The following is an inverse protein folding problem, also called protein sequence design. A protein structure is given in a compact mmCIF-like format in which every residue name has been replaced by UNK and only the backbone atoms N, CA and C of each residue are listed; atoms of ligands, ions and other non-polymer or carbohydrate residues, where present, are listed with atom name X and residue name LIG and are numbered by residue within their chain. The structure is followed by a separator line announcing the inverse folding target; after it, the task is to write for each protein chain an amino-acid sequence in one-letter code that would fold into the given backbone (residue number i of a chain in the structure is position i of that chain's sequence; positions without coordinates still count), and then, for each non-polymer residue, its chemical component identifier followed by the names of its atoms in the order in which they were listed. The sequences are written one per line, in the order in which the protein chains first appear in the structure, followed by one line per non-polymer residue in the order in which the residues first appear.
data_IF_919646529870
#
_entry.id   IF_919646529870
#
_cell.length_a   1.000
_cell.length_b   1.000
_cell.length_c   1.000
_cell.angle_alpha   90.00
_cell.angle_beta   90.00
_cell.angle_gamma   90.00
#
_symmetry.space_group_name_H-M   'P 1'
#
loop_
_entity.id
_entity.type
_entity.pdbx_description
1 polymer ?
#
# COMPACT_ATOMS: atom_id res chain seq x y z
N UNK A 1 27.94 20.65 3.64
CA UNK A 1 26.88 21.39 3.77
C UNK A 1 25.37 20.95 3.50
N UNK A 2 25.03 20.20 4.30
CA UNK A 2 23.61 19.59 3.85
C UNK A 2 22.53 20.71 4.13
N UNK A 3 22.69 21.31 2.77
CA UNK A 3 21.16 21.90 2.48
C UNK A 3 19.85 21.19 2.86
N UNK A 4 18.84 22.42 3.77
CA UNK A 4 17.86 21.50 4.55
C UNK A 4 16.88 21.41 3.50
N UNK A 5 16.83 21.57 2.24
CA UNK A 5 16.25 21.06 0.99
C UNK A 5 15.95 19.52 0.57
N UNK A 6 16.93 18.69 1.05
CA UNK A 6 17.24 17.33 0.71
C UNK A 6 16.55 16.58 1.52
N UNK A 7 16.95 17.05 2.82
CA UNK A 7 15.68 16.37 3.61
C UNK A 7 14.51 16.85 3.82
N UNK A 8 13.40 17.49 3.27
CA UNK A 8 12.28 18.11 2.67
C UNK A 8 12.19 17.31 1.73
N UNK A 9 12.67 16.54 1.00
CA UNK A 9 12.43 15.61 -0.45
C UNK A 9 12.05 14.43 -0.44
N UNK A 10 12.84 13.76 1.25
CA UNK A 10 13.22 12.36 1.53
C UNK A 10 11.90 12.19 2.37
N UNK A 11 11.32 13.38 3.34
CA UNK A 11 9.91 13.13 3.78
C UNK A 11 9.02 13.57 3.03
N UNK A 12 8.42 12.70 1.95
CA UNK A 12 7.03 12.56 1.39
C UNK A 12 6.06 12.74 2.29
N UNK A 13 5.63 12.69 3.87
CA UNK A 13 4.48 13.17 4.31
C UNK A 13 3.20 14.09 3.35
N UNK A 14 2.58 13.85 2.29
CA UNK A 14 1.55 14.47 1.71
C UNK A 14 1.15 15.38 2.83
N UNK A 15 1.15 16.54 3.02
CA UNK A 15 0.43 17.28 3.75
C UNK A 15 -0.67 17.39 3.14
N UNK A 16 -1.50 16.28 3.47
CA UNK A 16 -3.12 16.18 3.69
C UNK A 16 -3.77 17.39 3.55
N UNK A 17 -4.12 18.08 2.65
CA UNK A 17 -5.21 19.27 3.04
C UNK A 17 -6.42 18.95 4.03
N UNK A 18 -6.90 19.91 5.03
CA UNK A 18 -7.93 19.50 5.34
C UNK A 18 -9.45 19.07 5.02
N UNK A 19 -9.63 19.65 3.39
CA UNK A 19 -10.53 18.96 2.75
C UNK A 19 -10.03 17.06 2.27
N UNK A 20 -8.71 17.00 2.11
CA UNK A 20 -8.96 15.47 1.80
C UNK A 20 -8.93 14.81 3.19
N UNK A 21 -8.38 15.32 4.34
CA UNK A 21 -8.55 15.14 5.31
C UNK A 21 -10.30 14.49 5.58
N UNK A 22 -10.70 15.55 5.42
CA UNK A 22 -12.45 15.77 5.69
C UNK A 22 -13.16 14.58 4.59
N UNK A 23 -12.47 14.43 3.69
CA UNK A 23 -13.06 13.09 2.19
C UNK A 23 -12.81 12.03 3.28
N UNK A 24 -11.60 11.71 3.30
CA UNK A 24 -10.73 10.61 4.14
C UNK A 24 -11.41 10.01 5.22
N UNK A 25 -11.89 11.20 5.91
CA UNK A 25 -12.73 10.69 7.28
C UNK A 25 -14.68 10.14 6.69
N UNK A 26 -15.11 10.77 6.12
CA UNK A 26 -16.39 10.50 5.28
C UNK A 26 -16.31 8.83 4.80
N UNK A 27 -15.14 9.10 4.05
CA UNK A 27 -14.88 7.82 3.58
C UNK A 27 -15.03 6.01 4.05
N UNK A 28 -14.66 6.56 5.18
CA UNK A 28 -13.88 5.50 6.56
C UNK A 28 -15.43 5.05 7.11
N UNK A 29 -16.04 6.54 7.29
CA UNK A 29 -17.63 6.23 7.56
C UNK A 29 -18.16 5.75 7.07
N UNK A 30 -18.17 5.87 6.06
CA UNK A 30 -18.93 5.08 4.57
C UNK A 30 -19.08 3.64 5.02
N UNK A 31 -16.61 3.39 4.85
CA UNK A 31 -16.99 1.86 4.86
C UNK A 31 -17.71 1.24 6.03
N UNK A 32 -17.43 1.95 7.33
CA UNK A 32 -17.85 1.24 8.18
C UNK A 32 -19.28 0.95 7.86
N UNK A 33 -20.59 1.60 7.64
CA UNK A 33 -21.27 1.56 7.59
C UNK A 33 -22.00 0.63 6.37
N UNK A 34 -20.85 0.30 5.52
CA UNK A 34 -20.66 -0.65 4.63
C UNK A 34 -20.77 -1.63 5.03
N UNK A 35 -20.02 -2.13 6.55
CA UNK A 35 -19.55 -3.27 6.66
C UNK A 35 -20.78 -3.72 7.70
N UNK A 36 -21.17 -2.76 8.34
CA UNK A 36 -22.69 -2.96 8.98
C UNK A 36 -23.63 -3.50 8.26
N UNK A 37 -23.96 -3.22 6.80
CA UNK A 37 -24.70 -3.72 6.21
C UNK A 37 -26.00 -2.13 6.15
N UNK A 38 -25.69 -1.39 6.68
CA UNK A 38 -26.08 0.02 6.19
C UNK A 38 -26.03 0.68 5.51
N UNK A 39 -26.69 0.36 3.80
CA UNK A 39 -25.85 0.54 2.92
C UNK A 39 -26.50 2.01 2.31
N UNK A 40 -27.57 2.42 3.32
CA UNK A 40 -28.28 3.70 2.72
C UNK A 40 -26.93 4.64 3.75
N UNK A 41 -26.95 4.52 5.05
CA UNK A 41 -25.82 5.00 5.52
C UNK A 41 -24.25 5.36 4.44
N UNK A 42 -24.08 4.53 4.38
CA UNK A 42 -22.65 4.43 3.39
C UNK A 42 -22.63 5.13 2.48
N UNK A 43 -23.81 5.06 1.62
CA UNK A 43 -23.82 5.60 0.09
C UNK A 43 -23.84 7.49 0.89
N UNK A 44 -24.85 7.62 1.90
CA UNK A 44 -24.90 9.45 2.13
C UNK A 44 -22.94 9.75 2.50
N UNK A 45 -22.83 8.87 3.50
CA UNK A 45 -21.33 9.00 3.60
C UNK A 45 -20.13 9.13 2.59
N UNK A 46 -20.55 8.06 1.74
CA UNK A 46 -19.54 8.48 0.53
C UNK A 46 -19.59 9.67 -0.72
N UNK A 47 -21.17 9.91 -0.65
CA UNK A 47 -21.95 11.03 -1.62
C UNK A 47 -20.49 12.28 -0.83
N UNK A 48 -20.97 12.30 0.68
CA UNK A 48 -20.18 13.52 1.49
C UNK A 48 -18.59 13.54 0.97
N UNK A 49 -18.27 12.88 1.17
CA UNK A 49 -16.74 12.13 0.69
C UNK A 49 -16.19 12.70 -0.72
N UNK A 50 -17.01 12.30 -1.50
CA UNK A 50 -17.24 13.25 -2.88
C UNK A 50 -17.21 14.25 -3.75
N UNK A 51 -18.18 14.74 -2.37
CA UNK A 51 -18.48 16.37 -2.19
C UNK A 51 -16.91 17.17 -2.53
N UNK A 52 -16.24 16.44 -1.24
CA UNK A 52 -15.13 17.19 -0.81
C UNK A 52 -14.32 16.80 -1.87
N UNK A 53 -14.00 15.65 -2.79
CA UNK A 53 -12.75 15.35 -2.87
C UNK A 53 -13.43 14.61 -4.32
N UNK A 54 -13.96 14.78 -5.16
CA UNK A 54 -14.85 14.14 -6.10
C UNK A 54 -13.65 13.33 -7.33
N UNK A 55 -12.54 13.58 -7.24
CA UNK A 55 -11.21 12.64 -8.08
C UNK A 55 -11.30 11.35 -7.13
N UNK A 56 -11.46 11.09 -5.97
CA UNK A 56 -11.01 9.73 -4.85
C UNK A 56 -11.45 8.88 -5.73
N UNK A 57 -11.01 7.86 -6.53
CA UNK A 57 -11.19 6.72 -7.37
C UNK A 57 -11.83 5.74 -6.09
N UNK A 58 -11.23 5.56 -5.58
CA UNK A 58 -11.33 4.74 -4.00
C UNK A 58 -13.08 5.02 -3.88
N UNK A 59 -13.00 5.94 -3.24
CA UNK A 59 -14.69 6.44 -3.36
C UNK A 59 -15.76 6.03 -4.20
N UNK A 60 -15.37 5.99 -5.25
CA UNK A 60 -16.28 5.76 -6.34
C UNK A 60 -16.16 4.18 -6.40
N UNK A 61 -15.25 3.43 -6.17
CA UNK A 61 -15.27 1.92 -5.66
C UNK A 61 -15.86 1.58 -4.90
N UNK A 62 -15.56 2.30 -3.71
CA UNK A 62 -16.78 2.02 -2.64
C UNK A 62 -18.41 2.02 -2.79
N UNK A 63 -18.58 3.20 -3.44
CA UNK A 63 -20.24 2.95 -4.17
C UNK A 63 -20.49 2.37 -4.80
N UNK A 64 -19.72 1.89 -5.91
CA UNK A 64 -20.25 0.61 -6.79
C UNK A 64 -20.44 -0.88 -5.84
N UNK A 65 -19.27 -0.79 -4.95
CA UNK A 65 -19.22 -2.23 -3.88
C UNK A 65 -21.03 -2.35 -3.00
N UNK A 66 -21.31 -0.68 -2.94
CA UNK A 66 -22.85 -0.71 -2.06
C UNK A 66 -23.92 -1.17 -2.70
N UNK A 67 -23.36 -0.13 -4.37
CA UNK A 67 -24.72 -0.68 -4.96
C UNK A 67 -24.62 -1.88 -5.76
N UNK A 68 -23.67 -2.91 -6.21
CA UNK A 68 -23.63 -4.71 -5.95
C UNK A 68 -24.05 -5.07 -5.05
N UNK A 69 -24.04 -4.38 -3.90
CA UNK A 69 -24.48 -5.59 -3.10
C UNK A 69 -26.24 -5.03 -2.52
N UNK A 70 -26.69 -3.76 -2.98
CA UNK A 70 -28.14 -3.00 -2.75
C UNK A 70 -28.72 -4.44 -4.17
N UNK A 71 -28.14 -4.54 -5.04
CA UNK A 71 -28.67 -5.73 -6.55
C UNK A 71 -28.76 -4.49 -6.96
N UNK A 72 -28.25 -3.07 -7.57
CA UNK A 72 -28.56 -2.32 -8.08
C UNK A 72 -26.94 -2.00 -9.06
N UNK A 73 -27.45 -3.07 -10.54
CA UNK A 73 -26.10 -3.51 -11.35
C UNK A 73 -25.66 -1.99 -12.58
N UNK A 74 -26.82 -1.45 -12.43
CA UNK A 74 -26.76 -0.24 -13.61
C UNK A 74 -25.74 1.25 -12.54
N UNK A 75 -25.84 1.12 -11.57
CA UNK A 75 -25.36 2.18 -10.27
C UNK A 75 -23.80 1.78 -9.95
N UNK A 76 -23.96 0.12 -10.01
CA UNK A 76 -22.80 -0.42 -9.52
C UNK A 76 -21.54 -0.50 -10.77
N UNK A 77 -22.00 -0.71 -12.15
CA UNK A 77 -20.91 -0.62 -13.04
C UNK A 77 -20.47 0.37 -13.26
N UNK A 78 -21.80 1.46 -13.35
CA UNK A 78 -21.09 3.12 -13.53
C UNK A 78 -20.41 3.92 -12.83
N UNK A 79 -20.31 2.96 -11.32
CA UNK A 79 -19.78 3.67 -10.27
C UNK A 79 -18.41 3.00 -10.46
N UNK A 80 -17.91 1.60 -10.51
CA UNK A 80 -17.01 1.41 -10.66
C UNK A 80 -16.00 1.73 -11.83
N UNK A 81 -16.80 1.67 -13.14
CA UNK A 81 -16.00 2.65 -13.96
C UNK A 81 -15.42 3.83 -13.79
N UNK A 82 -16.39 4.67 -13.00
CA UNK A 82 -15.77 6.14 -12.55
C UNK A 82 -14.19 5.85 -12.08
N UNK A 83 -14.28 5.24 -10.67
CA UNK A 83 -13.14 4.28 -10.41
C UNK A 83 -12.18 4.02 -10.94
N UNK A 84 -12.54 3.70 -12.30
CA UNK A 84 -11.30 2.94 -12.82
C UNK A 84 -10.91 3.67 -14.14
N UNK A 85 -12.00 5.16 -14.44
CA UNK A 85 -11.60 6.05 -15.23
C UNK A 85 -10.43 7.09 -14.05
N UNK A 86 -10.83 7.08 -13.04
CA UNK A 86 -10.19 8.26 -12.69
C UNK A 86 -8.63 7.52 -12.05
N UNK A 87 -8.32 6.20 -11.90
CA UNK A 87 -7.14 5.54 -11.89
C UNK A 87 -7.20 4.63 -12.37
N UNK A 88 -6.68 4.66 -13.55
CA UNK A 88 -6.48 3.63 -14.25
C UNK A 88 -5.48 1.92 -14.12
N UNK A 89 -4.35 2.52 -12.87
CA UNK A 89 -3.82 1.77 -12.44
C UNK A 89 -4.39 1.53 -11.07
N UNK A 90 -5.71 1.67 -10.37
CA UNK A 90 -6.53 0.55 -9.32
C UNK A 90 -7.02 -0.18 -9.08
N UNK A 91 -5.78 -1.28 -8.41
CA UNK A 91 -5.74 -2.90 -8.50
C UNK A 91 -7.27 -3.24 -8.07
N UNK A 92 -7.75 -2.18 -7.42
CA UNK A 92 -9.17 -2.90 -6.37
C UNK A 92 -10.44 -2.86 -7.76
N UNK A 93 -10.27 -1.48 -8.41
CA UNK A 93 -11.39 -1.03 -9.33
C UNK A 93 -11.34 -2.24 -10.27
N UNK A 94 -9.81 -2.50 -11.07
CA UNK A 94 -10.02 -3.38 -11.93
C UNK A 94 -10.35 -4.84 -11.58
N UNK A 95 -9.94 -5.39 -10.29
CA UNK A 95 -10.68 -6.57 -9.75
C UNK A 95 -11.77 -6.61 -10.01
N UNK A 96 -12.90 -5.40 -9.18
CA UNK A 96 -14.32 -5.74 -8.92
C UNK A 96 -15.06 -5.50 -10.39
N UNK A 97 -14.75 -4.79 -11.58
CA UNK A 97 -15.29 -4.65 -12.84
C UNK A 97 -14.92 -5.94 -13.35
N UNK A 98 -13.27 -6.75 -13.14
CA UNK A 98 -13.71 -8.53 -13.50
C UNK A 98 -14.60 -8.91 -13.06
N UNK A 99 -14.88 -9.07 -11.73
CA UNK A 99 -15.98 -9.55 -10.72
C UNK A 99 -17.27 -8.99 -11.23
N UNK A 100 -17.54 -7.97 -11.10
CA UNK A 100 -18.50 -7.66 -11.67
C UNK A 100 -19.09 -8.22 -13.11
N UNK A 101 -18.56 -8.29 -14.08
CA UNK A 101 -18.50 -8.85 -15.32
C UNK A 101 -18.42 -10.63 -15.29
N UNK A 102 -18.33 -11.01 -14.92
CA UNK A 102 -17.80 -12.16 -14.54
C UNK A 102 -19.45 -12.70 -14.00
N UNK A 103 -19.63 -11.84 -12.90
CA UNK A 103 -21.11 -11.98 -12.38
C UNK A 103 -22.39 -11.87 -13.13
N UNK A 104 -22.04 -10.98 -14.06
CA UNK A 104 -22.99 -10.71 -15.02
C UNK A 104 -23.15 -11.29 -16.40
N UNK A 105 -22.40 -12.24 -16.29
CA UNK A 105 -22.24 -13.06 -17.89
C UNK A 105 -21.54 -12.37 -18.80
N UNK A 106 -21.02 -10.90 -18.73
CA UNK A 106 -20.16 -10.70 -19.62
C UNK A 106 -19.02 -10.93 -19.56
N UNK A 107 -18.27 -12.02 -20.04
CA UNK A 107 -17.25 -12.66 -20.20
C UNK A 107 -16.46 -12.09 -21.25
N UNK A 108 -16.73 -11.18 -22.46
CA UNK A 108 -16.10 -10.08 -22.82
C UNK A 108 -15.20 -9.16 -22.22
N UNK A 109 -15.88 -8.71 -21.14
CA UNK A 109 -15.06 -7.61 -20.53
C UNK A 109 -14.46 -7.89 -19.28
N UNK A 110 -15.20 -9.46 -18.39
CA UNK A 110 -14.70 -10.16 -17.78
C UNK A 110 -12.71 -10.56 -18.11
N UNK A 111 -13.08 -10.86 -18.84
CA UNK A 111 -11.89 -11.52 -19.49
C UNK A 111 -10.24 -10.02 -20.16
N UNK A 112 -11.25 -8.92 -20.18
CA UNK A 112 -10.59 -7.68 -20.23
C UNK A 112 -10.00 -7.24 -19.13
N UNK A 113 -10.56 -7.35 -18.45
CA UNK A 113 -10.09 -6.82 -16.79
C UNK A 113 -9.25 -7.47 -16.03
N UNK A 114 -9.96 -8.97 -16.58
CA UNK A 114 -8.63 -10.33 -16.11
C UNK A 114 -7.33 -10.01 -16.44
N UNK A 115 -7.06 -9.53 -17.63
CA UNK A 115 -5.64 -9.41 -18.39
C UNK A 115 -5.08 -7.93 -17.72
N UNK A 116 -5.62 -7.00 -17.70
CA UNK A 116 -4.95 -6.36 -17.07
C UNK A 116 -4.91 -6.13 -15.67
N UNK A 117 -5.44 -7.23 -14.49
CA UNK A 117 -4.91 -7.74 -13.21
C UNK A 117 -3.80 -8.42 -13.63
N UNK A 118 -3.58 -9.02 -14.76
CA UNK A 118 -2.01 -9.75 -14.99
C UNK A 118 -1.08 -9.21 -15.42
N UNK A 119 -1.33 -7.95 -15.95
CA UNK A 119 -0.19 -7.04 -16.62
C UNK A 119 0.40 -6.01 -14.81
N UNK A 120 -1.18 -6.05 -13.98
CA UNK A 120 -0.69 -4.99 -12.71
C UNK A 120 -0.03 -6.06 -11.71
N UNK A 121 0.19 -7.36 -11.86
CA UNK A 121 0.37 -8.43 -10.71
C UNK A 121 2.34 -9.02 -11.52
N UNK A 122 1.80 -9.04 -12.53
CA UNK A 122 3.67 -8.97 -13.63
C UNK A 122 4.61 -7.95 -13.23
N UNK A 123 3.94 -7.04 -12.66
CA UNK A 123 4.68 -5.37 -12.18
C UNK A 123 4.82 -5.15 -10.96
N UNK A 124 4.09 -6.38 -9.85
CA UNK A 124 3.44 -6.24 -8.84
C UNK A 124 4.64 -6.88 -7.99
N UNK A 125 6.09 -6.51 -7.38
CA UNK A 125 7.37 -7.67 -6.34
C UNK A 125 5.89 -7.84 -5.65
N UNK A 126 5.64 -7.22 -4.78
CA UNK A 126 4.98 -8.12 -3.66
C UNK A 126 3.51 -9.40 -4.21
N UNK A 127 3.30 -9.24 -5.24
CA UNK A 127 2.54 -10.73 -5.94
C UNK A 127 3.47 -11.36 -6.27
N UNK A 128 4.78 -11.17 -6.68
CA UNK A 128 5.63 -12.10 -6.87
C UNK A 128 5.97 -13.13 -5.78
N UNK A 129 6.42 -12.69 -4.07
CA UNK A 129 6.65 -12.70 -3.04
C UNK A 129 5.84 -13.75 -2.66
N UNK A 130 4.31 -13.31 -2.91
CA UNK A 130 3.43 -14.13 -2.27
C UNK A 130 3.30 -15.75 -2.99
N UNK A 131 3.25 -15.09 -4.32
CA UNK A 131 3.45 -16.53 -5.06
C UNK A 131 4.78 -17.38 -4.84
N UNK A 132 5.50 -16.37 -4.32
CA UNK A 132 6.77 -17.19 -3.79
C UNK A 132 6.74 -18.07 -2.26
N UNK A 133 6.37 -17.40 -1.81
CA UNK A 133 6.03 -17.85 -0.46
C UNK A 133 4.57 -19.16 -0.22
N UNK A 134 4.59 -18.70 -1.46
CA UNK A 134 3.21 -20.63 -1.42
C UNK A 134 3.47 -21.67 -1.90
N UNK A 135 4.79 -21.00 -2.67
CA UNK A 135 5.50 -22.58 -3.89
C UNK A 135 6.76 -22.94 -2.45
N UNK A 136 7.17 -22.29 -1.66
CA UNK A 136 7.78 -22.70 -0.48
C UNK A 136 7.05 -23.52 0.34
N UNK A 137 5.67 -23.16 0.87
CA UNK A 137 5.18 -23.84 1.89
C UNK A 137 4.75 -24.68 1.23
N UNK A 138 4.13 -25.33 -0.19
CA UNK A 138 4.32 -26.75 -1.17
C UNK A 138 5.63 -27.27 -1.27
N UNK A 139 6.84 -26.38 -0.50
CA UNK A 139 8.29 -27.59 -0.89
C UNK A 139 8.28 -27.30 -2.55
N UNK A 140 7.67 -26.48 -3.10
CA UNK A 140 8.38 -26.43 -4.61
C UNK A 140 9.55 -24.78 -4.59
N UNK A 141 10.51 -25.65 -4.70
CA UNK A 141 11.78 -24.85 -3.95
C UNK A 141 12.21 -24.33 -5.68
N UNK A 142 12.20 -24.90 -6.46
CA UNK A 142 12.20 -23.93 -7.88
C UNK A 142 11.38 -22.82 -8.32
N UNK A 143 10.25 -22.73 -8.08
CA UNK A 143 8.89 -21.88 -8.19
C UNK A 143 9.33 -20.76 -7.25
N UNK A 144 9.39 -21.01 -5.91
CA UNK A 144 9.97 -20.29 -5.07
C UNK A 144 10.69 -19.47 -5.10
N UNK A 145 11.99 -19.80 -5.76
CA UNK A 145 13.29 -19.41 -6.52
C UNK A 145 13.18 -18.41 -7.25
N UNK A 146 12.17 -18.66 -8.24
CA UNK A 146 11.70 -18.28 -9.92
C UNK A 146 10.96 -17.18 -9.07
N UNK A 147 9.88 -17.10 -8.55
CA UNK A 147 9.45 -16.06 -8.08
C UNK A 147 10.04 -15.00 -7.00
N UNK A 148 10.35 -15.46 -6.03
CA UNK A 148 11.29 -14.27 -5.01
C UNK A 148 12.33 -13.22 -5.87
N UNK A 149 13.13 -13.90 -6.54
CA UNK A 149 13.92 -13.83 -7.81
C UNK A 149 13.43 -12.45 -8.55
N UNK A 150 12.34 -12.69 -9.12
CA UNK A 150 11.09 -11.83 -9.70
C UNK A 150 11.16 -10.80 -8.70
N UNK A 151 10.48 -11.00 -7.52
CA UNK A 151 10.51 -10.09 -6.74
C UNK A 151 11.53 -9.03 -6.33
N UNK A 152 12.87 -9.64 -6.05
CA UNK A 152 13.74 -9.05 -6.11
C UNK A 152 13.98 -8.18 -7.38
N UNK A 153 14.29 -8.26 -8.20
CA UNK A 153 14.23 -7.60 -9.67
C UNK A 153 13.57 -6.35 -9.47
N UNK A 154 12.33 -6.58 -9.33
CA UNK A 154 11.38 -5.28 -9.63
C UNK A 154 11.20 -4.66 -7.79
N UNK A 155 12.08 -4.44 -6.89
CA UNK A 155 12.41 -3.83 -5.91
C UNK A 155 13.69 -4.42 -4.86
N UNK A 156 14.75 -3.64 -5.43
CA UNK A 156 15.88 -4.54 -4.61
C UNK A 156 16.04 -3.98 -3.81
N UNK A 157 15.59 -3.17 -2.85
CA UNK A 157 16.18 -2.20 -1.42
C UNK A 157 14.74 -3.35 -0.43
N UNK A 158 14.56 -4.32 -0.46
CA UNK A 158 13.25 -4.66 0.12
C UNK A 158 14.12 -6.16 0.69
N UNK A 159 14.87 -5.95 2.15
CA UNK A 159 15.26 -7.58 2.49
C UNK A 159 14.79 -8.42 2.86
N UNK A 160 12.82 -8.36 3.24
CA UNK A 160 12.40 -9.39 2.87
C UNK A 160 12.41 -10.49 1.73
N UNK A 161 12.71 -9.95 0.69
CA UNK A 161 13.00 -10.56 -0.34
C UNK A 161 14.19 -11.30 -0.70
N UNK A 162 15.51 -10.85 -0.38
CA UNK A 162 16.87 -11.46 0.14
C UNK A 162 16.38 -12.82 1.08
N UNK A 163 16.07 -12.16 2.62
CA UNK A 163 15.98 -13.16 3.49
C UNK A 163 14.67 -14.34 3.19
N UNK A 164 14.15 -14.28 1.98
CA UNK A 164 13.16 -15.36 1.33
C UNK A 164 14.29 -16.26 0.07
N UNK A 165 15.07 -15.25 -0.26
CA UNK A 165 16.06 -16.39 -1.25
C UNK A 165 17.18 -17.28 -0.53
N UNK A 166 17.37 -16.71 0.71
CA UNK A 166 18.33 -17.13 1.72
C UNK A 166 17.77 -18.37 1.93
N UNK A 167 16.43 -18.25 2.92
CA UNK A 167 16.05 -19.57 3.30
C UNK A 167 15.52 -20.85 1.72
N UNK A 168 15.50 -20.02 0.81
CA UNK A 168 15.34 -20.97 -0.33
C UNK A 168 16.31 -21.94 -0.81
N UNK A 169 17.84 -21.18 -1.07
CA UNK A 169 18.77 -21.82 -0.82
C UNK A 169 19.51 -22.53 0.12
N UNK A 170 18.62 -22.19 1.38
CA UNK A 170 19.37 -23.21 2.42
C UNK A 170 18.29 -24.32 2.71
N UNK A 171 17.25 -24.20 2.14
CA UNK A 171 16.48 -25.40 1.91
C UNK A 171 16.38 -26.38 0.64
N UNK A 172 17.61 -25.55 -0.91
CA UNK A 172 18.17 -26.57 -1.53
C UNK A 172 19.94 -27.46 -1.04
N UNK A 173 20.25 -27.12 0.21
CA UNK A 173 21.26 -27.15 0.82
C UNK A 173 22.66 -26.00 -0.42
N UNK A 174 22.02 -25.20 -0.53
CA UNK A 174 23.51 -24.11 -1.32
C UNK A 174 23.83 -23.06 0.30
N UNK A 175 24.80 -23.55 0.82
CA UNK A 175 24.79 -22.67 1.68
C UNK A 175 25.90 -21.43 1.41
N UNK A 176 26.01 -21.70 0.39
CA UNK A 176 27.03 -20.33 -0.03
C UNK A 176 26.18 -18.79 -0.26
N UNK A 177 25.05 -19.56 -1.29
CA UNK A 177 24.20 -18.62 -2.07
C UNK A 177 23.17 -18.20 -0.92
N UNK A 178 22.97 -18.75 -0.03
CA UNK A 178 22.19 -18.49 1.21
C UNK A 178 22.80 -17.60 2.30
N UNK A 179 24.21 -18.12 2.47
CA UNK A 179 24.72 -16.87 3.40
C UNK A 179 24.84 -15.58 2.50
N UNK A 180 25.42 -15.47 1.15
CA UNK A 180 25.20 -14.59 0.48
C UNK A 180 23.97 -13.51 -0.19
N UNK A 181 22.64 -13.86 0.06
CA UNK A 181 21.54 -13.76 0.21
C UNK A 181 21.58 -12.98 1.91
N UNK A 182 21.91 -13.62 3.04
CA UNK A 182 21.16 -13.04 3.92
C UNK A 182 22.61 -11.64 4.41
N UNK A 183 23.43 -12.00 3.87
CA UNK A 183 24.59 -10.58 4.45
C UNK A 183 23.49 -9.40 3.60
N UNK A 184 22.92 -9.56 2.26
CA UNK A 184 22.63 -8.67 1.46
C UNK A 184 21.44 -8.04 2.31
N UNK A 185 20.56 -8.90 2.81
CA UNK A 185 19.08 -8.43 3.59
C UNK A 185 20.13 -7.49 4.65
N UNK A 186 20.88 -8.17 5.58
CA UNK A 186 21.53 -7.32 6.50
C UNK A 186 22.07 -5.93 6.64
N UNK A 187 23.03 -6.32 5.35
CA UNK A 187 23.19 -4.44 4.92
C UNK A 187 22.04 -3.80 4.53
N UNK A 188 20.87 -3.80 4.08
CA UNK A 188 20.12 -3.02 3.61
C UNK A 188 19.00 -2.47 4.89
N UNK A 189 19.24 -3.87 6.05
CA UNK A 189 18.68 -3.23 7.02
C UNK A 189 19.03 -2.65 7.92
N UNK A 190 20.84 -2.53 8.20
CA UNK A 190 21.61 -1.80 8.80
C UNK A 190 21.52 -0.34 7.95
N UNK A 191 21.32 -0.05 6.65
CA UNK A 191 21.43 0.97 5.93
C UNK A 191 19.69 1.74 6.30
N UNK A 192 18.88 0.69 6.54
CA UNK A 192 17.53 1.27 7.39
C UNK A 192 17.46 2.07 8.36
N UNK A 193 18.23 1.24 9.21
CA UNK A 193 18.42 2.12 10.57
C UNK A 193 18.77 3.24 10.59
N UNK A 194 20.16 3.13 9.68
CA UNK A 194 20.83 4.25 10.06
C UNK A 194 20.20 5.36 9.56
N UNK A 195 19.01 5.29 8.46
CA UNK A 195 18.38 6.12 7.99
C UNK A 195 17.14 6.71 8.74
N UNK A 196 16.37 5.72 9.41
CA UNK A 196 15.92 5.44 9.87
C UNK A 196 16.40 5.83 12.28
N UNK A 197 16.72 6.87 11.92
CA UNK A 197 16.60 7.71 13.24
C UNK A 197 15.30 7.79 14.17
N UNK A 198 14.62 7.05 15.03
CA UNK A 198 13.16 7.16 15.30
C UNK A 198 13.45 8.32 16.27
N UNK A 199 12.51 10.35 15.67
CA UNK A 199 12.33 10.65 16.30
C UNK A 199 12.28 10.73 17.97
N UNK A 200 11.91 9.87 18.58
CA UNK A 200 11.95 9.22 19.96
C UNK A 200 13.04 9.07 20.08
N UNK A 201 14.53 9.18 19.57
CA UNK A 201 15.69 8.96 19.89
C UNK A 201 16.68 10.43 19.65
N UNK A 202 15.87 11.04 19.25
CA UNK A 202 15.89 12.34 18.98
C UNK A 202 15.37 13.36 19.83
N UNK A 203 14.25 13.23 20.25
CA UNK A 203 14.26 13.49 21.98
C UNK A 203 14.69 12.57 22.28
N UNK A 204 16.01 13.29 22.53
CA UNK A 204 16.73 13.47 23.99
C UNK A 204 15.95 14.30 24.67
N UNK A 205 15.51 13.78 25.79
CA UNK A 205 14.77 14.40 26.98
C UNK A 205 15.98 15.66 27.72
N UNK A 206 15.57 16.53 26.81
CA UNK A 206 16.20 18.19 26.89
C UNK A 206 15.47 18.30 28.46
N UNK A 207 16.23 18.25 29.29
CA UNK A 207 15.30 18.71 30.54
C UNK A 207 15.98 20.23 30.14
N UNK A 208 15.10 21.16 30.91
CA UNK A 208 14.59 22.44 30.71
C UNK A 208 16.39 23.42 30.17
N UNK A 209 17.34 23.16 31.38
CA UNK A 209 18.75 23.26 31.16
C UNK A 209 19.43 23.21 29.88
N UNK A 210 19.27 22.46 29.16
CA UNK A 210 19.25 22.15 27.76
C UNK A 210 19.08 23.56 26.40
N UNK A 211 17.86 23.34 26.73
CA UNK A 211 17.04 23.92 25.85
C UNK A 211 17.82 25.63 25.89
N UNK A 212 18.47 26.01 26.58
CA UNK A 212 18.68 27.39 26.85
C UNK A 212 20.17 27.32 25.79
N UNK A 213 20.87 26.55 25.74
CA UNK A 213 21.84 26.59 25.24
C UNK A 213 22.36 25.94 23.39
N UNK A 214 21.51 25.67 23.05
CA UNK A 214 21.16 24.84 21.84
C UNK A 214 20.80 25.91 21.27
N UNK A 215 20.96 26.51 20.29
CA UNK A 215 20.42 27.82 18.96
C UNK A 215 19.67 27.30 17.90
N UNK A 216 19.66 25.64 17.79
CA UNK A 216 19.07 25.06 16.69
C UNK A 216 17.37 25.03 16.79
N UNK A 217 16.76 25.56 15.62
CA UNK A 217 15.11 25.58 15.78
C UNK A 217 14.40 24.14 15.69
N UNK A 218 14.09 23.36 16.83
CA UNK A 218 13.86 22.73 16.97
C UNK A 218 12.42 22.91 18.25
N UNK A 219 11.24 22.34 17.45
CA UNK A 219 10.15 22.26 18.07
C UNK A 219 10.03 22.75 19.39
N UNK A 220 10.14 23.45 20.48
CA UNK A 220 10.08 23.55 21.95
C UNK A 220 8.01 23.07 22.00
N UNK A 221 7.97 22.20 22.84
CA UNK A 221 6.47 21.82 22.96
C UNK A 221 6.67 22.29 24.89
N UNK A 222 6.20 23.68 25.38
CA UNK A 222 6.22 23.93 26.86
C UNK A 222 4.99 23.37 27.47
N UNK A 223 4.67 21.89 28.59
CA UNK A 223 3.80 21.76 28.99
C UNK A 223 3.69 23.03 30.33
N UNK A 224 2.57 23.49 30.59
CA UNK A 224 2.26 24.26 31.95
C UNK A 224 2.62 23.50 32.76
N UNK A 225 2.86 24.36 34.31
CA UNK A 225 2.78 23.70 35.46
C UNK A 225 1.18 23.18 35.87
#
# INVERSE_FOLDING_TARGET
DFTPEIALQQLTSSIVTDLEARALYFNNLGVEALIESDYEGALKYFKNSLFLDPKKSIVWNNIGTTYNRLGNSQYAEYAYQQSFDLDKRNATAVNNLAKFYTSSGNLRLARQYEKAIERFNKKNPYYHFAVGSLAFADENMYQARLSFSRALKLKEEEPEFYMALARVYLALGDIEEARRYAESAQRLIALNEEIYVPSSQKIRIINSNTILRDSSPGLSIVMPR
#
